data_IF_863387156154
#
_entry.id   IF_863387156154
#
_cell.length_a   1.000
_cell.length_b   1.000
_cell.length_c   1.000
_cell.angle_alpha   90.00
_cell.angle_beta   90.00
_cell.angle_gamma   90.00
#
_symmetry.space_group_name_H-M   'P 1'
#
loop_
_entity.id
_entity.type
_entity.pdbx_description
1 polymer ?
#
# COMPACT_ATOMS: atom_id res chain seq x y z
N UNK A 1 4.70 -13.77 8.28
CA UNK A 1 6.12 -12.76 8.67
C UNK A 1 4.86 -11.87 9.10
N UNK A 2 5.56 -10.74 10.09
CA UNK A 2 4.77 -9.43 9.98
C UNK A 2 5.92 -7.99 10.27
N UNK A 3 5.00 -7.15 9.29
CA UNK A 3 6.27 -6.16 9.94
C UNK A 3 5.75 -5.14 11.44
N UNK A 4 6.33 -4.53 11.87
CA UNK A 4 6.27 -3.30 12.53
C UNK A 4 5.46 -2.47 12.42
N UNK A 5 4.87 -2.26 13.46
CA UNK A 5 3.70 -1.01 13.24
C UNK A 5 2.45 -1.26 12.48
N UNK A 6 2.18 -2.97 11.94
CA UNK A 6 1.12 -3.45 11.56
C UNK A 6 -0.11 -3.64 12.61
N UNK A 7 0.26 -3.88 14.09
CA UNK A 7 -0.36 -3.82 15.16
C UNK A 7 -1.23 -2.63 15.44
N UNK A 8 0.37 -1.64 15.92
CA UNK A 8 -0.48 -0.22 16.09
C UNK A 8 -1.35 0.54 15.57
N UNK A 9 -1.00 0.37 13.80
CA UNK A 9 -2.10 0.81 13.09
C UNK A 9 -3.14 0.46 13.22
N UNK A 10 -3.72 -0.90 12.73
CA UNK A 10 -4.87 -1.38 13.32
C UNK A 10 -5.16 -1.19 14.42
N UNK A 11 -4.47 -0.73 15.70
CA UNK A 11 -5.05 -0.34 16.80
C UNK A 11 -5.58 1.33 16.66
N UNK A 12 -4.71 1.84 16.09
CA UNK A 12 -5.02 3.24 15.61
C UNK A 12 -6.34 3.82 15.29
N UNK A 13 -6.30 2.79 13.66
CA UNK A 13 -7.43 2.92 12.97
C UNK A 13 -8.95 2.42 13.67
N UNK A 14 -9.02 1.71 14.71
CA UNK A 14 -10.01 0.43 15.69
C UNK A 14 -10.13 1.78 16.80
N UNK A 15 -9.34 2.85 17.33
CA UNK A 15 -9.50 3.55 18.38
C UNK A 15 -10.47 4.71 17.59
N UNK A 16 -9.93 5.45 16.20
CA UNK A 16 -10.74 6.34 15.89
C UNK A 16 -12.13 6.06 15.14
N UNK A 17 -12.48 4.74 14.83
CA UNK A 17 -13.54 3.95 14.29
C UNK A 17 -14.32 4.11 15.75
N UNK A 18 -14.05 3.89 16.58
CA UNK A 18 -15.21 3.30 17.69
C UNK A 18 -15.65 4.58 18.42
N UNK A 19 -14.84 6.03 17.80
CA UNK A 19 -15.57 7.00 18.31
C UNK A 19 -16.48 8.03 17.31
N UNK A 20 -16.01 7.00 16.09
CA UNK A 20 -17.06 7.94 14.97
C UNK A 20 -18.47 7.28 15.47
N UNK A 21 -18.78 6.04 15.83
CA UNK A 21 -20.31 5.36 15.88
C UNK A 21 -20.18 4.05 16.64
N UNK A 22 -21.31 3.76 16.74
CA UNK A 22 -21.65 2.00 17.08
C UNK A 22 -21.50 1.18 16.32
N UNK A 23 -20.95 -0.46 16.47
CA UNK A 23 -20.77 -1.10 15.63
C UNK A 23 -22.49 -1.80 15.23
N UNK A 24 -22.84 -2.18 14.25
CA UNK A 24 -21.98 -1.74 12.46
C UNK A 24 -22.79 0.06 12.01
N UNK A 25 -21.06 0.15 12.36
CA UNK A 25 -21.02 1.65 11.48
C UNK A 25 -20.91 1.69 9.95
N UNK A 26 -22.10 2.09 9.29
CA UNK A 26 -22.42 3.06 8.64
C UNK A 26 -21.59 3.49 7.48
N UNK A 27 -20.72 2.81 6.24
CA UNK A 27 -19.88 3.82 5.65
C UNK A 27 -20.29 3.49 4.10
N UNK A 28 -19.78 4.33 3.69
CA UNK A 28 -20.03 4.91 1.92
C UNK A 28 -18.52 4.70 1.60
N UNK A 29 -17.99 3.57 0.44
CA UNK A 29 -17.45 3.41 -0.52
C UNK A 29 -17.78 4.12 -1.66
N UNK A 30 -16.76 5.15 -2.09
CA UNK A 30 -16.91 6.10 -3.46
C UNK A 30 -15.16 5.71 -4.57
N UNK A 31 -15.25 5.17 -5.32
CA UNK A 31 -14.33 4.87 -7.16
C UNK A 31 -14.69 5.57 -7.91
N UNK A 32 -13.76 6.23 -8.50
CA UNK A 32 -13.42 6.43 -9.77
C UNK A 32 -13.23 5.06 -10.65
N UNK A 33 -13.72 5.32 -11.49
CA UNK A 33 -13.71 3.90 -12.57
C UNK A 33 -14.34 4.32 -14.22
N UNK A 34 -13.62 3.61 -15.22
CA UNK A 34 -14.23 3.59 -16.09
C UNK A 34 -14.97 2.44 -16.86
N UNK A 35 -14.84 1.36 -16.41
CA UNK A 35 -15.54 0.22 -16.18
C UNK A 35 -15.70 -0.48 -15.24
N UNK A 36 -16.76 -1.64 -15.34
CA UNK A 36 -16.92 -2.42 -13.99
C UNK A 36 -16.32 -2.70 -13.25
N UNK A 37 -15.29 -3.45 -14.32
CA UNK A 37 -14.00 -4.26 -13.78
C UNK A 37 -12.89 -3.52 -12.69
N UNK A 38 -12.71 -2.52 -13.28
CA UNK A 38 -11.87 -1.59 -12.49
C UNK A 38 -12.17 -1.39 -10.74
N UNK A 39 -13.49 -1.77 -10.94
CA UNK A 39 -13.79 -1.42 -8.54
C UNK A 39 -13.08 -2.69 -8.37
N UNK A 40 -12.60 -4.13 -9.03
CA UNK A 40 -11.92 -5.24 -7.74
C UNK A 40 -11.25 -5.48 -8.84
N UNK A 41 -10.11 -5.62 -6.98
CA UNK A 41 -8.43 -5.90 -7.89
C UNK A 41 -8.64 -7.43 -8.60
N UNK A 42 -7.31 -8.12 -8.62
CA UNK A 42 -7.30 -9.38 -9.34
C UNK A 42 -7.78 -10.59 -7.58
N UNK A 43 -7.62 -10.07 -6.74
CA UNK A 43 -8.23 -11.13 -5.38
C UNK A 43 -10.05 -10.57 -5.14
N UNK A 44 -10.38 -10.09 -5.97
CA UNK A 44 -11.50 -9.63 -5.48
C UNK A 44 -12.07 -8.62 -4.83
N UNK A 45 -11.00 -7.64 -4.18
CA UNK A 45 -11.43 -7.07 -3.19
C UNK A 45 -12.24 -5.49 -3.64
N UNK A 46 -12.86 -5.11 -3.37
CA UNK A 46 -13.71 -3.67 -4.00
C UNK A 46 -12.69 -3.06 -3.24
N UNK A 47 -11.94 -2.00 -4.38
CA UNK A 47 -10.94 -0.60 -3.85
C UNK A 47 -11.60 0.42 -4.65
N UNK A 48 -11.26 1.39 -3.14
CA UNK A 48 -12.08 2.38 -3.40
C UNK A 48 -11.92 3.74 -1.75
N UNK A 49 -12.06 4.53 -1.84
CA UNK A 49 -11.72 5.55 -0.44
C UNK A 49 -13.36 4.88 0.67
N UNK A 50 -13.54 4.77 1.69
CA UNK A 50 -14.31 4.63 2.57
C UNK A 50 -14.84 5.99 3.43
N UNK A 51 -15.97 6.37 3.66
CA UNK A 51 -16.23 7.41 4.24
C UNK A 51 -17.37 6.97 5.16
N UNK A 52 -17.14 7.67 6.27
CA UNK A 52 -18.28 7.38 7.76
C UNK A 52 -18.37 8.12 8.47
N UNK A 53 -19.37 8.99 9.05
CA UNK A 53 -19.22 10.20 9.86
C UNK A 53 -18.81 9.84 11.49
N UNK A 54 -18.22 10.72 11.39
CA UNK A 54 -17.82 10.73 12.64
C UNK A 54 -17.60 12.94 13.10
N UNK A 55 -18.18 13.05 14.49
CA UNK A 55 -18.36 13.99 14.83
C UNK A 55 -19.74 14.95 14.21
N UNK A 56 -20.71 13.79 13.17
CA UNK A 56 -21.46 15.00 12.54
C UNK A 56 -20.88 15.19 11.31
N UNK A 57 -19.59 14.98 10.79
CA UNK A 57 -19.49 15.09 9.58
C UNK A 57 -19.02 14.25 8.45
N UNK A 58 -18.98 13.92 7.11
CA UNK A 58 -17.93 13.22 6.58
C UNK A 58 -16.63 13.07 6.90
N UNK A 59 -16.05 11.87 6.93
CA UNK A 59 -14.38 11.77 7.13
C UNK A 59 -14.12 10.79 5.92
N UNK A 60 -13.17 10.99 5.55
CA UNK A 60 -12.35 9.97 4.20
C UNK A 60 -11.14 8.93 5.26
N UNK A 61 -11.81 7.41 5.59
CA UNK A 61 -10.98 7.22 6.51
C UNK A 61 -9.60 6.99 6.15
N UNK A 62 -9.25 7.31 4.33
CA UNK A 62 -7.93 6.48 3.81
C UNK A 62 -7.12 8.00 3.67
N UNK A 63 -7.70 9.22 4.09
CA UNK A 63 -7.27 10.62 4.15
C UNK A 63 -6.77 10.66 5.46
N UNK A 64 -7.63 10.29 6.58
CA UNK A 64 -6.64 10.13 8.07
C UNK A 64 -5.74 9.24 8.21
N UNK A 65 -5.81 7.89 7.49
CA UNK A 65 -4.55 7.19 7.70
C UNK A 65 -3.79 7.42 6.55
N UNK A 66 -3.53 8.01 5.98
CA UNK A 66 -2.40 9.01 5.25
C UNK A 66 -2.16 10.31 6.24
N UNK A 67 -2.84 11.12 6.53
CA UNK A 67 -2.17 11.85 7.44
C UNK A 67 -2.02 12.09 8.60
N UNK A 68 -2.36 10.85 9.12
CA UNK A 68 -1.60 10.47 10.31
C UNK A 68 -0.54 9.06 10.73
N UNK A 69 0.01 9.57 9.42
CA UNK A 69 0.86 8.21 9.31
C UNK A 69 1.07 6.66 9.64
N UNK A 70 -0.47 6.63 9.48
CA UNK A 70 -0.75 4.98 9.41
C UNK A 70 -0.62 3.97 8.31
N UNK A 71 -0.75 5.19 6.91
CA UNK A 71 -0.60 4.25 5.80
C UNK A 71 0.58 4.76 5.27
N UNK A 72 1.03 4.22 3.86
CA UNK A 72 2.31 4.92 3.03
C UNK A 72 1.56 4.74 1.57
N UNK A 73 1.74 6.21 1.28
CA UNK A 73 1.23 6.88 0.28
C UNK A 73 1.51 5.42 -1.51
N UNK A 74 0.51 4.93 -1.35
CA UNK A 74 0.63 3.54 -2.57
C UNK A 74 0.07 3.70 -3.28
N UNK A 75 0.59 4.24 -5.26
CA UNK A 75 -0.80 5.09 -6.37
C UNK A 75 -0.65 3.14 -7.18
N UNK A 76 -1.76 3.30 -7.79
CA UNK A 76 -1.80 2.53 -8.53
C UNK A 76 -2.24 3.24 -9.81
N UNK A 77 -2.25 2.66 -11.29
CA UNK A 77 -2.80 3.40 -13.10
C UNK A 77 -4.00 3.75 -13.12
N UNK A 78 -4.72 2.76 -12.10
CA UNK A 78 -6.43 3.25 -12.02
C UNK A 78 -6.49 4.27 -11.13
N UNK A 79 -5.91 4.89 -10.50
CA UNK A 79 -6.04 5.73 -9.39
C UNK A 79 -6.08 7.58 -10.22
N UNK A 80 -7.16 8.27 -10.13
CA UNK A 80 -6.89 9.77 -11.00
C UNK A 80 -5.89 10.51 -10.51
N UNK A 81 -5.25 11.76 -11.25
CA UNK A 81 -4.07 12.50 -10.38
C UNK A 81 -4.62 13.30 -9.54
N UNK A 82 -5.73 13.27 -8.99
CA UNK A 82 -6.25 14.28 -8.14
C UNK A 82 -6.07 12.86 -7.14
N UNK A 83 -6.46 12.50 -6.89
CA UNK A 83 -6.29 10.93 -5.87
C UNK A 83 -5.22 10.87 -4.97
N UNK A 84 -3.99 10.93 -6.59
CA UNK A 84 -2.39 11.15 -6.45
C UNK A 84 -2.14 11.70 -5.05
N UNK A 85 -2.57 13.21 -5.83
CA UNK A 85 -2.02 14.51 -5.31
C UNK A 85 -2.35 14.82 -4.05
N UNK A 86 -3.62 14.12 -3.84
CA UNK A 86 -4.43 14.71 -2.30
C UNK A 86 -3.62 13.82 -1.29
N UNK A 87 -4.15 12.44 -1.51
CA UNK A 87 -3.05 11.65 -0.52
C UNK A 87 -1.85 12.11 -0.40
N UNK A 88 -1.21 12.20 -1.74
CA UNK A 88 0.36 12.52 -1.16
C UNK A 88 0.57 13.52 -0.42
N UNK A 89 -0.28 14.86 -0.38
CA UNK A 89 -0.06 15.92 0.56
C UNK A 89 -0.36 15.70 1.89
N UNK A 90 -0.96 14.59 2.19
CA UNK A 90 -1.59 14.53 3.46
C UNK A 90 -0.16 13.24 4.33
N UNK A 91 -0.11 12.78 3.16
CA UNK A 91 1.13 11.72 3.97
C UNK A 91 1.92 12.00 3.66
N UNK A 92 2.93 13.17 2.49
CA UNK A 92 3.77 14.15 3.44
C UNK A 92 4.05 15.06 4.43
N UNK A 93 2.83 15.70 4.79
CA UNK A 93 2.34 16.32 6.40
C UNK A 93 2.82 15.45 7.16
N UNK A 94 2.36 14.00 7.23
CA UNK A 94 2.67 13.00 8.21
C UNK A 94 4.29 12.58 8.64
N UNK A 95 4.91 12.38 7.42
CA UNK A 95 6.27 12.40 7.34
C UNK A 95 7.44 13.31 7.64
N UNK A 96 6.27 15.21 7.10
CA UNK A 96 6.90 16.13 7.94
C UNK A 96 7.45 16.02 9.44
N UNK A 97 6.22 16.21 9.86
CA UNK A 97 5.94 15.60 11.21
C UNK A 97 6.82 14.29 12.09
N UNK A 98 7.25 13.57 11.75
CA UNK A 98 7.25 12.34 11.72
C UNK A 98 5.91 11.29 12.43
N UNK A 99 5.18 11.47 11.98
CA UNK A 99 3.68 10.90 13.01
C UNK A 99 3.70 9.46 12.61
N UNK A 100 3.04 8.46 13.30
CA UNK A 100 2.93 7.11 13.40
C UNK A 100 3.91 6.07 12.86
N UNK A 101 4.22 5.88 12.05
CA UNK A 101 5.58 4.67 11.67
C UNK A 101 6.77 5.53 11.34
N UNK A 102 6.61 7.26 10.41
CA UNK A 102 6.94 7.78 9.60
C UNK A 102 8.50 7.98 10.76
N UNK A 103 9.03 8.31 11.72
CA UNK A 103 9.73 8.22 12.94
C UNK A 103 10.39 6.65 12.07
N UNK A 104 10.52 5.69 11.79
CA UNK A 104 10.92 4.28 11.41
C UNK A 104 11.22 4.12 9.98
N UNK A 105 10.29 4.85 9.53
CA UNK A 105 10.16 4.62 7.86
C UNK A 105 11.91 4.24 7.04
N UNK A 106 12.17 2.98 6.98
CA UNK A 106 13.39 3.27 6.50
C UNK A 106 13.64 2.47 4.52
N UNK A 107 14.67 3.23 4.34
CA UNK A 107 14.88 2.84 2.39
C UNK A 107 15.72 1.39 2.42
N UNK A 108 16.42 0.78 3.47
CA UNK A 108 16.97 -0.32 3.80
C UNK A 108 15.90 -1.61 3.85
N UNK A 109 15.52 -1.91 2.28
CA UNK A 109 14.66 -3.31 2.51
C UNK A 109 15.37 -4.88 3.27
N UNK A 110 16.63 -4.55 3.19
CA UNK A 110 16.87 -6.39 3.71
C UNK A 110 17.34 -6.18 5.52
N UNK A 111 16.50 -5.31 5.96
CA UNK A 111 16.40 -5.08 7.22
C UNK A 111 15.26 -6.38 7.80
N UNK A 112 14.89 -6.66 7.00
CA UNK A 112 13.83 -8.09 6.70
C UNK A 112 14.03 -8.95 8.18
N UNK A 113 13.41 -9.06 9.20
CA UNK A 113 13.13 -9.65 10.26
C UNK A 113 11.99 -11.03 10.14
N UNK A 114 13.15 -12.45 9.81
CA UNK A 114 12.05 -13.31 9.57
C UNK A 114 11.60 -14.29 10.72
N UNK A 115 12.05 -13.70 12.17
CA UNK A 115 11.12 -14.06 13.04
C UNK A 115 10.37 -13.04 13.65
N UNK A 116 10.05 -11.85 13.19
CA UNK A 116 9.08 -11.44 13.59
C UNK A 116 7.43 -11.85 13.03
N UNK A 117 6.77 -12.47 13.38
CA UNK A 117 5.56 -13.78 13.21
C UNK A 117 4.17 -12.72 14.39
N UNK A 118 3.64 -12.81 13.20
CA UNK A 118 1.53 -12.18 13.79
C UNK A 118 1.61 -12.91 15.23
N UNK A 119 1.47 -12.48 16.21
CA UNK A 119 0.95 -13.51 17.87
C UNK A 119 -0.06 -14.21 17.44
N UNK A 120 -0.08 -15.50 18.30
CA UNK A 120 -1.27 -15.95 18.44
C UNK A 120 -2.86 -15.45 19.24
N UNK A 121 -2.73 -14.98 19.92
CA UNK A 121 -3.34 -13.86 20.70
C UNK A 121 -2.78 -13.15 21.79
N UNK A 122 -3.81 -12.74 22.73
CA UNK A 122 -3.22 -11.72 23.63
C UNK A 122 -3.73 -10.45 23.65
N UNK A 123 -3.59 -9.11 24.60
CA UNK A 123 -3.51 -8.03 24.67
C UNK A 123 -2.90 -7.65 23.53
N UNK A 124 -3.14 -6.01 22.40
CA UNK A 124 -2.55 -5.75 21.87
C UNK A 124 -1.26 -5.00 22.67
N UNK A 125 -0.23 -5.22 21.98
CA UNK A 125 1.34 -4.46 22.64
C UNK A 125 1.98 -3.36 21.37
N UNK A 126 1.67 -2.24 21.70
CA UNK A 126 2.12 -1.53 20.75
C UNK A 126 3.59 -1.25 21.20
N UNK A 127 4.02 -1.30 22.08
CA UNK A 127 5.35 -1.22 22.70
C UNK A 127 6.35 -2.10 22.08
N UNK A 128 6.08 -3.57 21.66
CA UNK A 128 6.89 -4.52 21.41
C UNK A 128 6.47 -4.41 19.92
N UNK A 129 5.30 -3.46 19.22
CA UNK A 129 4.98 -3.35 17.85
C UNK A 129 6.20 -2.74 17.18
N UNK A 130 7.13 -1.37 18.05
CA UNK A 130 7.76 -0.49 17.23
C UNK A 130 9.04 -1.09 16.79
N UNK A 131 9.74 -0.71 15.16
CA UNK A 131 10.85 -1.00 14.43
C UNK A 131 10.73 -0.46 13.18
N UNK A 132 11.82 -0.92 12.35
CA UNK A 132 11.88 -0.44 10.90
C UNK A 132 10.90 -0.54 10.49
N UNK A 133 10.27 0.22 9.52
CA UNK A 133 9.04 -0.30 9.03
C UNK A 133 9.20 0.31 6.78
N UNK A 134 9.19 -0.71 6.37
CA UNK A 134 9.54 -0.53 4.91
C UNK A 134 8.22 -0.67 4.19
N UNK A 135 7.75 -0.31 2.92
CA UNK A 135 7.17 0.34 1.64
C UNK A 135 6.47 -1.27 2.01
N UNK A 136 4.99 -1.87 1.99
CA UNK A 136 4.40 -3.17 1.75
C UNK A 136 4.47 -3.39 1.08
N UNK A 137 4.74 -3.33 -0.60
CA UNK A 137 5.01 -4.08 -1.67
C UNK A 137 6.54 -4.99 -1.46
N UNK A 138 7.48 -3.96 -0.92
CA UNK A 138 8.64 -4.40 -0.97
C UNK A 138 8.87 -5.34 0.21
N UNK A 139 8.33 -5.35 1.30
CA UNK A 139 8.14 -6.23 2.15
C UNK A 139 7.44 -7.29 2.12
N UNK A 140 6.51 -7.33 0.97
CA UNK A 140 6.10 -9.02 0.60
C UNK A 140 6.87 -9.30 -0.27
N UNK A 141 7.47 -8.75 -1.32
CA UNK A 141 8.75 -9.52 -1.96
C UNK A 141 9.67 -9.60 -1.09
N UNK A 142 9.98 -8.87 -0.48
CA UNK A 142 11.75 -9.49 0.64
C UNK A 142 11.28 -10.43 1.13
N UNK A 143 10.09 -10.78 2.03
CA UNK A 143 9.80 -11.76 2.64
C UNK A 143 9.50 -12.90 1.89
N UNK A 144 8.66 -13.23 0.65
CA UNK A 144 8.83 -14.45 -0.24
C UNK A 144 10.27 -14.86 -1.06
N UNK A 145 11.22 -13.80 -1.05
CA UNK A 145 12.78 -13.79 -1.20
C UNK A 145 13.27 -14.42 -0.63
N UNK A 146 13.51 -13.87 0.69
CA UNK A 146 14.17 -14.61 1.99
C UNK A 146 13.66 -15.88 1.73
N UNK A 147 12.30 -16.48 1.67
CA UNK A 147 12.01 -17.85 2.28
C UNK A 147 12.97 -18.81 0.79
N UNK A 148 12.86 -17.65 -0.40
CA UNK A 148 12.98 -18.83 -1.47
C UNK A 148 14.70 -18.76 -1.64
N UNK A 149 15.04 -18.01 -0.97
CA UNK A 149 17.07 -17.79 -0.68
C UNK A 149 17.17 -19.26 0.30
N UNK A 150 16.72 -18.78 1.32
CA UNK A 150 16.69 -19.77 2.95
C UNK A 150 16.63 -21.19 1.71
N UNK A 151 15.55 -21.62 1.11
CA UNK A 151 15.22 -22.85 0.26
C UNK A 151 15.99 -23.04 -0.76
N UNK A 152 16.90 -22.07 -0.87
CA UNK A 152 17.83 -22.40 -2.59
C UNK A 152 17.22 -22.30 -3.99
N UNK A 153 15.81 -22.08 -3.63
CA UNK A 153 15.28 -22.08 -5.05
C UNK A 153 15.58 -20.94 -5.75
N UNK A 154 16.27 -19.90 -5.42
CA UNK A 154 16.77 -18.52 -5.88
C UNK A 154 17.93 -18.37 -5.33
N UNK A 155 19.18 -17.90 -6.31
CA UNK A 155 20.37 -17.03 -5.70
C UNK A 155 20.20 -15.76 -6.21
N UNK A 156 21.65 -14.87 -5.68
CA UNK A 156 22.22 -13.83 -6.11
C UNK A 156 21.37 -12.26 -5.04
N UNK A 157 21.24 -11.26 -5.17
CA UNK A 157 20.76 -10.26 -4.62
C UNK A 157 19.46 -10.47 -4.80
N UNK A 158 18.51 -8.98 -3.82
CA UNK A 158 16.95 -8.83 -3.60
C UNK A 158 16.72 -8.43 -4.84
N UNK A 159 17.38 -7.42 -5.74
CA UNK A 159 17.22 -6.55 -6.78
C UNK A 159 17.28 -7.47 -8.28
N UNK A 160 18.38 -8.93 -7.95
CA UNK A 160 18.39 -9.27 -9.14
C UNK A 160 17.17 -10.42 -9.17
N UNK A 161 16.20 -10.29 -7.56
CA UNK A 161 15.42 -11.21 -7.61
C UNK A 161 13.79 -10.52 -8.10
N UNK A 162 14.33 -8.78 -7.61
CA UNK A 162 12.73 -8.02 -8.70
C UNK A 162 12.87 -8.26 -10.34
N UNK A 163 14.03 -8.17 -10.52
CA UNK A 163 14.32 -8.12 -12.19
C UNK A 163 13.68 -9.60 -12.50
N UNK A 164 14.01 -10.38 -11.73
CA UNK A 164 13.36 -11.49 -12.41
C UNK A 164 11.85 -11.67 -12.32
N UNK A 165 11.53 -11.00 -11.70
CA UNK A 165 10.20 -11.14 -10.93
C UNK A 165 9.25 -9.75 -11.27
N UNK A 166 9.26 -9.03 -12.56
CA UNK A 166 9.74 -7.38 -12.30
C UNK A 166 8.25 -7.16 -11.52
N UNK A 167 7.85 -6.03 -11.25
CA UNK A 167 7.00 -5.36 -11.02
C UNK A 167 6.84 -3.72 -11.93
N UNK A 168 5.97 -4.05 -12.63
CA UNK A 168 6.03 -2.72 -13.49
C UNK A 168 5.33 -1.27 -12.66
N UNK A 169 6.01 -0.48 -13.05
CA UNK A 169 5.44 1.06 -12.77
C UNK A 169 6.06 2.27 -13.46
N UNK A 170 5.71 3.24 -12.89
CA UNK A 170 5.69 4.25 -13.45
C UNK A 170 6.41 5.65 -12.39
N UNK A 171 6.97 6.28 -12.98
CA UNK A 171 7.88 7.69 -11.94
C UNK A 171 6.55 8.52 -12.08
N UNK A 172 5.92 9.00 -10.41
CA UNK A 172 4.59 9.30 -10.25
C UNK A 172 4.50 10.95 -11.30
N UNK A 173 5.70 11.54 -11.13
CA UNK A 173 5.63 13.06 -11.92
C UNK A 173 5.52 12.82 -13.40
N UNK A 174 6.26 11.80 -14.08
CA UNK A 174 6.04 11.57 -15.49
C UNK A 174 4.60 10.90 -16.04
N UNK A 175 4.19 10.09 -14.94
CA UNK A 175 2.47 10.08 -15.04
C UNK A 175 1.97 10.85 -15.11
N UNK A 176 1.90 11.77 -14.20
CA UNK A 176 0.62 13.11 -14.14
C UNK A 176 1.04 14.18 -14.92
N UNK A 177 2.01 14.00 -15.77
CA UNK A 177 2.92 14.95 -16.80
C UNK A 177 2.13 14.51 -18.47
N UNK A 178 2.44 13.42 -18.45
CA UNK A 178 2.28 12.56 -19.75
C UNK A 178 0.88 11.95 -19.78
N UNK A 179 0.43 11.58 -18.78
CA UNK A 179 -0.55 10.44 -18.80
C UNK A 179 -0.44 9.06 -18.95
N UNK A 180 -1.44 7.88 -18.84
CA UNK A 180 -1.02 6.52 -18.64
C UNK A 180 -0.29 6.21 -20.08
N UNK A 181 -0.59 6.69 -21.14
CA UNK A 181 -0.51 6.64 -22.39
C UNK A 181 1.10 6.94 -22.90
N UNK A 182 1.13 7.58 -22.46
CA UNK A 182 2.53 8.28 -22.70
C UNK A 182 3.29 8.32 -21.59
N UNK A 183 3.35 7.86 -20.28
CA UNK A 183 4.37 7.55 -19.04
C UNK A 183 5.33 6.82 -19.31
N UNK A 184 6.55 6.88 -19.26
CA UNK A 184 7.72 5.56 -19.39
C UNK A 184 6.98 4.58 -18.44
N UNK A 185 7.16 3.07 -19.45
CA UNK A 185 7.34 1.98 -18.54
C UNK A 185 8.55 2.34 -17.91
N UNK A 186 8.46 1.56 -16.44
CA UNK A 186 9.68 1.11 -15.32
C UNK A 186 9.16 -0.22 -14.45
N UNK A 187 10.39 -0.56 -14.01
CA UNK A 187 10.18 -1.48 -13.35
C UNK A 187 10.50 -1.47 -11.97
N UNK A 188 10.30 -1.96 -10.74
CA UNK A 188 10.67 -1.65 -9.60
C UNK A 188 12.17 -2.37 -8.87
N UNK A 189 12.99 -2.96 -9.92
CA UNK A 189 14.44 -3.45 -9.68
C UNK A 189 15.17 -2.40 -10.23
N UNK A 190 15.01 -1.28 -10.71
CA UNK A 190 15.13 0.14 -11.33
C UNK A 190 15.54 0.63 -9.75
N UNK A 191 14.80 0.73 -9.02
CA UNK A 191 14.77 1.46 -8.05
C UNK A 191 15.13 0.98 -6.07
N UNK A 192 15.49 -0.03 -6.74
CA UNK A 192 16.21 -1.07 -5.89
C UNK A 192 17.95 -1.35 -5.66
N UNK A 193 19.08 -0.83 -4.84
CA UNK A 193 20.14 -1.07 -5.31
C UNK A 193 20.73 -2.54 -5.05
N UNK A 194 21.57 -3.06 -5.58
CA UNK A 194 22.38 -4.05 -4.98
C UNK A 194 22.36 -4.94 -3.54
N UNK A 195 22.63 -3.87 -2.96
CA UNK A 195 22.30 -3.84 -1.38
C UNK A 195 21.19 -3.77 -0.55
N UNK A 196 19.97 -3.74 -1.69
CA UNK A 196 19.04 -3.39 -1.25
C UNK A 196 17.91 -1.80 -0.37
N UNK A 197 18.45 -0.91 -1.06
CA UNK A 197 18.63 0.20 -0.66
C UNK A 197 17.30 1.12 -1.74
N UNK A 198 16.28 1.10 -1.43
CA UNK A 198 15.17 1.82 -1.92
C UNK A 198 15.09 3.32 -2.13
N UNK A 199 15.63 3.33 -3.38
CA UNK A 199 15.98 4.86 -3.87
C UNK A 199 15.20 6.26 -4.54
N UNK A 200 13.71 5.80 -4.12
CA UNK A 200 12.76 6.78 -3.93
C UNK A 200 11.70 6.80 -2.63
N UNK A 201 10.77 7.44 -2.83
CA UNK A 201 9.63 6.97 -1.67
C UNK A 201 8.60 6.55 -2.31
N UNK A 202 7.86 5.85 -1.38
CA UNK A 202 6.55 5.32 -1.66
C UNK A 202 5.59 5.89 -2.52
N UNK A 203 5.67 7.45 -2.11
CA UNK A 203 5.05 8.58 -3.56
C UNK A 203 5.07 9.02 -4.76
N UNK A 204 6.85 8.05 -5.04
CA UNK A 204 7.30 8.73 -6.37
C UNK A 204 7.73 7.49 -7.63
N UNK A 205 6.33 6.97 -7.26
CA UNK A 205 5.73 5.41 -7.90
C UNK A 205 4.54 5.49 -7.89
N UNK A 206 4.03 4.95 -9.05
CA UNK A 206 2.54 4.27 -9.32
C UNK A 206 2.69 3.19 -10.46
N UNK A 207 2.09 2.20 -9.42
CA UNK A 207 2.32 0.73 -9.66
C UNK A 207 1.11 0.31 -10.58
N UNK A 208 1.97 -0.29 -11.69
CA UNK A 208 0.61 -0.82 -13.21
C UNK A 208 -0.06 -1.89 -12.27
N UNK A 209 -1.49 -1.86 -12.30
CA UNK A 209 -2.75 -2.48 -11.90
C UNK A 209 -2.67 -3.94 -12.92
N UNK A 210 -2.87 -4.85 -12.26
CA UNK A 210 -3.40 -6.00 -13.58
C UNK A 210 -4.53 -6.30 -13.25
N UNK A 211 -5.08 -6.16 -14.79
CA UNK A 211 -6.39 -6.62 -15.54
C UNK A 211 -7.16 -7.41 -14.19
N UNK A 212 -8.47 -6.70 -14.20
CA UNK A 212 -9.06 -8.01 -13.54
C UNK A 212 -10.65 -8.39 -14.77
N UNK A 213 -11.46 -9.14 -14.10
CA UNK A 213 -12.38 -9.25 -14.71
C UNK A 213 -13.63 -9.73 -14.10
N UNK A 214 -14.79 -8.45 -13.95
CA UNK A 214 -16.21 -8.91 -13.18
C UNK A 214 -17.18 -9.91 -14.81
N UNK A 215 -17.83 -10.79 -13.98
CA UNK A 215 -18.97 -11.57 -14.58
C UNK A 215 -20.43 -11.55 -14.35
N UNK A 216 -21.23 -11.85 -14.66
CA UNK A 216 -22.27 -12.19 -14.28
C UNK A 216 -22.59 -13.81 -13.57
N UNK A 217 -24.12 -14.02 -13.22
CA UNK A 217 -23.90 -15.11 -12.76
C UNK A 217 -23.88 -16.31 -13.77
N UNK A 218 -23.81 -15.98 -15.16
CA UNK A 218 -23.93 -17.03 -16.83
C UNK A 218 -22.30 -16.94 -16.95
N UNK A 219 -21.23 -15.77 -16.45
CA UNK A 219 -20.28 -16.17 -17.01
C UNK A 219 -19.96 -14.76 -18.10
N UNK A 220 -20.58 -14.01 -18.00
CA UNK A 220 -20.73 -13.02 -19.45
C UNK A 220 -20.36 -11.64 -18.97
N UNK A 221 -19.00 -10.91 -19.16
CA UNK A 221 -18.62 -9.88 -18.58
C UNK A 221 -19.75 -9.10 -18.38
N UNK A 222 -19.48 -7.98 -17.54
CA UNK A 222 -20.73 -7.06 -16.90
C UNK A 222 -19.58 -5.62 -17.75
N UNK A 223 -20.83 -4.97 -18.68
CA UNK A 223 -20.51 -4.13 -19.24
C UNK A 223 -21.83 -3.20 -18.72
N UNK A 224 -21.20 -1.30 -18.68
CA UNK A 224 -22.34 -0.71 -18.59
C UNK A 224 -23.42 -0.51 -19.65
#
# INVERSE_FOLDING_TARGET
>A
FRQFYGETATLALHSFLAKAGASPLACIVRTAVDQPNDVFDTYGRLVGDIFIKAGGHEVNVNHWLAEHGWAFPTFYSSMSSSEIADVSALAETARKSQSGFWKQASANVLAFDSTLLYRKGGPPDPQDDRGSVILPKLFRRVATWAVAKKTKLVTGSFQKYLSAYPDACYATHDLLEQGLAAATHRRLDEFVTAQGVFTVQARDLVFQEATSRVVDRNGTPVHW
#
